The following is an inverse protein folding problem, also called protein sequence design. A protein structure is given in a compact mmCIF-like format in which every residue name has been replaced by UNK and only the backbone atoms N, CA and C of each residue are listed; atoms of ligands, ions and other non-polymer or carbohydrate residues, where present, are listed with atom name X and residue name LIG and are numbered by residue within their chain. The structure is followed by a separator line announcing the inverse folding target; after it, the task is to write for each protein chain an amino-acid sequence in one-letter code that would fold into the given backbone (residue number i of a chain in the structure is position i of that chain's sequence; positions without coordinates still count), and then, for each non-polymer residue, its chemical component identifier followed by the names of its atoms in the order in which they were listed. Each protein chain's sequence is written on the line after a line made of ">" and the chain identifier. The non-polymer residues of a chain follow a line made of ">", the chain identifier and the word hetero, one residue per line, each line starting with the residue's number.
data_IF_680114944944
#
_entry.id   IF_680114944944
#
_cell.length_a   1.000
_cell.length_b   1.000
_cell.length_c   1.000
_cell.angle_alpha   90.00
_cell.angle_beta   90.00
_cell.angle_gamma   90.00
#
_symmetry.space_group_name_H-M   'P 1'
#
loop_
_entity.id
_entity.type
_entity.pdbx_description
1 polymer ?
#
# COMPACT_ATOMS: atom_id res chain seq x y z
N UNK A 1 3.50 10.40 10.53
CA UNK A 1 1.74 11.43 10.70
C UNK A 1 0.63 11.02 10.18
N UNK A 2 -0.22 10.25 10.24
CA UNK A 2 -1.53 9.99 9.83
C UNK A 2 -2.48 11.25 9.92
N UNK A 3 -2.60 11.55 8.74
CA UNK A 3 -3.47 12.52 8.23
C UNK A 3 -4.92 12.50 8.38
N UNK A 4 -5.52 11.38 8.66
CA UNK A 4 -6.79 10.97 8.54
C UNK A 4 -7.95 10.93 9.87
N UNK A 5 -6.92 11.36 10.81
CA UNK A 5 -7.61 11.36 12.78
C UNK A 5 -7.35 13.43 13.07
N UNK A 6 -9.18 13.53 13.17
CA UNK A 6 -8.81 14.76 13.74
C UNK A 6 -8.88 14.52 14.89
N UNK A 7 -7.46 15.39 15.46
CA UNK A 7 -7.42 15.58 16.47
C UNK A 7 -8.38 16.40 17.06
N UNK A 8 -9.69 16.00 18.61
CA UNK A 8 -10.03 17.70 19.39
C UNK A 8 -9.56 18.51 19.72
N UNK A 9 -9.78 19.93 19.57
CA UNK A 9 -9.66 21.09 20.21
C UNK A 9 -9.33 21.02 21.42
N UNK A 10 -8.52 21.08 21.77
CA UNK A 10 -8.57 20.69 23.91
C UNK A 10 -8.47 22.22 23.79
N UNK A 11 -8.24 23.41 23.39
CA UNK A 11 -7.48 24.62 23.91
C UNK A 11 -9.17 25.09 24.41
N UNK A 12 -10.47 25.06 24.13
CA UNK A 12 -11.48 25.48 24.20
C UNK A 12 -11.65 24.90 26.36
N UNK A 13 -12.27 26.53 26.51
CA UNK A 13 -12.20 26.68 28.26
C UNK A 13 -13.58 25.52 28.88
N UNK A 14 -14.19 24.49 28.16
CA UNK A 14 -15.16 23.65 28.50
C UNK A 14 -14.29 21.78 28.11
N UNK A 15 -13.20 22.06 27.66
CA UNK A 15 -12.68 21.03 27.19
C UNK A 15 -12.42 20.39 28.29
N UNK A 16 -11.70 21.38 29.63
CA UNK A 16 -10.97 20.71 30.80
C UNK A 16 -12.07 20.74 32.31
N UNK A 17 -12.42 19.34 32.12
CA UNK A 17 -12.93 18.88 33.68
C UNK A 17 -12.26 19.92 34.77
N UNK A 18 -10.88 19.15 34.90
CA UNK A 18 -10.13 19.28 36.30
C UNK A 18 -8.52 19.40 35.55
N UNK A 19 -8.39 20.71 35.94
CA UNK A 19 -6.66 21.16 36.19
C UNK A 19 -6.28 20.11 36.54
N UNK A 20 -5.42 19.60 36.35
CA UNK A 20 -4.21 19.13 37.38
C UNK A 20 -3.16 19.39 36.92
N UNK A 21 -1.68 18.95 37.97
CA UNK A 21 -0.43 19.48 37.90
C UNK A 21 0.05 18.61 36.46
N UNK A 22 1.35 19.38 35.62
CA UNK A 22 1.99 19.19 34.41
C UNK A 22 2.11 18.20 34.48
N UNK A 23 2.84 17.27 35.51
CA UNK A 23 3.06 15.52 35.28
C UNK A 23 1.89 14.38 35.10
N UNK A 24 0.37 14.69 35.03
CA UNK A 24 -0.85 14.00 35.10
C UNK A 24 -1.69 14.56 34.14
N UNK A 25 -1.10 15.63 33.34
CA UNK A 25 -2.33 15.98 32.35
C UNK A 25 -3.43 16.50 33.09
N UNK A 26 -4.29 17.27 32.36
CA UNK A 26 -5.42 17.55 32.91
C UNK A 26 -6.44 16.81 32.62
N UNK A 27 -7.75 16.57 33.33
CA UNK A 27 -8.50 15.95 32.99
C UNK A 27 -9.37 16.37 31.54
N UNK A 28 -9.60 15.66 30.91
CA UNK A 28 -10.57 15.79 29.96
C UNK A 28 -12.36 15.82 29.52
N UNK A 29 -13.22 16.65 29.26
CA UNK A 29 -14.18 16.72 29.04
C UNK A 29 -14.38 16.18 28.20
N UNK A 30 -14.36 14.80 28.41
CA UNK A 30 -14.78 14.02 26.48
C UNK A 30 -16.07 14.26 26.33
N UNK A 31 -17.06 14.41 26.68
CA UNK A 31 -18.32 14.64 26.15
C UNK A 31 -18.50 16.26 25.29
N UNK A 32 -18.08 17.15 26.05
CA UNK A 32 -17.86 18.58 25.36
C UNK A 32 -16.46 18.26 24.34
N UNK A 33 -15.78 18.10 24.31
CA UNK A 33 -14.09 17.39 23.00
C UNK A 33 -14.92 16.52 21.82
N UNK A 34 -15.42 15.62 22.47
CA UNK A 34 -15.89 15.19 21.12
C UNK A 34 -17.68 14.77 20.62
N UNK A 35 -18.12 15.28 19.57
CA UNK A 35 -19.40 15.68 19.59
C UNK A 35 -19.78 14.16 19.63
N UNK A 36 -21.28 13.97 20.36
CA UNK A 36 -22.52 12.84 20.57
C UNK A 36 -21.09 11.30 20.86
N UNK A 37 -20.05 11.77 21.68
CA UNK A 37 -19.29 10.62 22.88
C UNK A 37 -20.45 10.98 24.36
N UNK A 38 -20.68 9.85 24.72
CA UNK A 38 -20.80 9.61 25.79
C UNK A 38 -20.24 9.15 27.61
N UNK A 39 -20.50 9.48 28.69
CA UNK A 39 -20.11 8.50 29.34
C UNK A 39 -20.57 8.12 30.55
N UNK A 40 -21.30 6.82 30.90
CA UNK A 40 -22.18 6.51 32.24
C UNK A 40 -21.23 5.62 32.97
N UNK A 41 -21.55 6.02 34.52
CA UNK A 41 -20.77 5.41 35.32
C UNK A 41 -21.89 4.38 36.28
N UNK A 42 -21.77 3.33 36.22
CA UNK A 42 -23.12 2.16 37.19
C UNK A 42 -21.92 2.16 38.11
N UNK A 43 -22.63 2.32 39.33
CA UNK A 43 -22.29 2.50 40.71
C UNK A 43 -22.52 1.07 41.21
N UNK A 44 -23.64 -0.12 40.68
CA UNK A 44 -23.75 -1.24 41.24
C UNK A 44 -23.38 -2.10 40.79
N UNK A 45 -23.22 -2.18 39.23
CA UNK A 45 -21.76 -3.26 38.90
C UNK A 45 -20.16 -2.23 38.95
N UNK A 46 -20.05 -1.16 39.44
CA UNK A 46 -18.65 -0.91 39.13
C UNK A 46 -17.98 -0.99 38.04
N UNK A 47 -18.91 -0.66 36.57
CA UNK A 47 -18.23 -0.35 35.54
C UNK A 47 -18.93 1.35 34.87
N UNK A 48 -17.59 1.89 33.80
CA UNK A 48 -18.03 2.72 33.53
C UNK A 48 -17.68 2.84 32.07
N UNK A 49 -19.29 2.60 31.50
CA UNK A 49 -19.34 2.92 30.28
C UNK A 49 -18.87 4.09 29.31
N UNK A 50 -18.17 3.82 28.28
CA UNK A 50 -17.51 5.22 27.63
C UNK A 50 -17.81 5.28 25.43
N UNK A 51 -18.59 5.73 25.60
CA UNK A 51 -19.37 5.29 24.32
C UNK A 51 -18.14 6.69 23.26
N UNK A 52 -17.57 6.33 22.47
CA UNK A 52 -16.93 7.46 21.34
C UNK A 52 -17.44 7.09 19.80
N UNK A 53 -17.59 7.92 18.94
CA UNK A 53 -18.02 7.71 18.13
C UNK A 53 -16.89 7.29 16.90
N UNK A 54 -16.98 6.39 16.11
CA UNK A 54 -15.82 5.44 15.43
C UNK A 54 -15.20 6.31 14.86
N UNK A 55 -15.28 7.39 14.39
CA UNK A 55 -14.83 8.76 13.78
C UNK A 55 -13.17 9.08 14.26
N UNK A 56 -13.36 9.37 15.59
CA UNK A 56 -12.27 9.52 16.55
C UNK A 56 -11.42 8.73 17.24
N UNK A 57 -11.65 7.31 17.03
CA UNK A 57 -11.31 6.13 17.41
C UNK A 57 -10.20 5.59 16.48
N UNK A 58 -8.78 5.94 16.93
CA UNK A 58 -7.53 4.88 15.61
C UNK A 58 -8.15 3.30 15.88
N UNK A 59 -8.49 3.39 14.44
CA UNK A 59 -8.84 2.17 13.88
C UNK A 59 -7.43 1.17 13.59
N UNK A 60 -6.95 0.19 14.58
CA UNK A 60 -6.64 -0.70 13.45
C UNK A 60 -6.63 -0.95 12.32
N UNK A 61 -6.40 -1.08 10.93
CA UNK A 61 -6.32 -2.13 10.19
C UNK A 61 -6.18 -3.03 10.11
N UNK A 62 -7.46 -4.14 9.62
CA UNK A 62 -7.34 -5.57 9.61
C UNK A 62 -5.75 -5.98 9.15
N UNK A 63 -5.49 -7.10 9.60
CA UNK A 63 -3.88 -7.73 9.48
C UNK A 63 -2.69 -6.81 9.30
N UNK A 64 -3.07 -5.46 9.79
CA UNK A 64 -2.02 -4.21 10.24
C UNK A 64 -0.72 -5.09 11.38
N UNK A 65 0.67 -4.18 10.98
CA UNK A 65 1.59 -4.62 11.74
C UNK A 65 2.74 -3.69 11.41
N UNK A 66 2.55 -3.30 12.76
CA UNK A 66 3.04 -2.13 13.15
C UNK A 66 4.96 -2.61 12.72
N UNK A 67 5.56 -1.54 11.38
CA UNK A 67 6.67 -1.30 10.96
C UNK A 67 8.26 -1.62 12.33
N UNK A 68 7.56 -1.34 13.51
CA UNK A 68 8.85 -2.09 14.25
C UNK A 68 8.74 -3.28 14.72
N UNK A 69 7.91 -4.01 14.08
CA UNK A 69 7.69 -5.65 14.47
C UNK A 69 8.53 -6.25 12.97
N UNK A 70 8.62 -5.53 11.99
CA UNK A 70 9.15 -6.44 10.55
C UNK A 70 10.41 -6.41 10.87
N UNK A 71 10.60 -8.12 10.39
CA UNK A 71 11.72 -8.55 10.82
C UNK A 71 12.84 -8.28 9.33
N UNK A 72 14.16 -8.26 9.59
CA UNK A 72 14.53 -8.54 8.47
C UNK A 72 15.39 -9.98 7.95
N UNK A 73 14.62 -10.90 8.48
CA UNK A 73 15.22 -11.90 8.36
C UNK A 73 16.47 -12.42 8.31
N UNK A 74 17.18 -12.96 8.07
CA UNK A 74 18.46 -14.36 8.39
C UNK A 74 19.27 -13.81 7.39
N UNK A 75 20.63 -13.46 7.42
CA UNK A 75 21.97 -14.15 6.50
C UNK A 75 21.75 -15.13 6.18
N UNK A 76 21.87 -14.97 4.68
CA UNK A 76 21.73 -16.60 3.76
C UNK A 76 21.97 -15.61 2.54
N UNK A 77 22.34 -16.83 1.09
CA UNK A 77 22.49 -17.00 0.33
C UNK A 77 22.20 -17.61 -0.43
N UNK A 78 21.58 -17.86 -1.50
CA UNK A 78 20.52 -18.52 -2.69
C UNK A 78 20.81 -18.32 -3.44
N UNK A 79 20.75 -19.47 -4.58
CA UNK A 79 21.09 -19.84 -5.89
C UNK A 79 20.03 -20.75 -6.44
N UNK A 80 19.41 -20.40 -7.25
CA UNK A 80 18.10 -20.70 -8.13
C UNK A 80 18.67 -21.02 -9.46
N UNK A 81 19.00 -22.29 -10.40
CA UNK A 81 19.40 -22.03 -11.78
C UNK A 81 18.54 -23.08 -12.43
N UNK A 82 18.14 -22.93 -13.93
CA UNK A 82 17.29 -23.26 -14.64
C UNK A 82 18.18 -24.05 -15.92
N UNK A 83 18.47 -25.35 -16.10
CA UNK A 83 18.83 -26.14 -17.49
C UNK A 83 18.75 -26.56 -18.51
N UNK A 84 18.22 -26.21 -19.82
CA UNK A 84 17.82 -26.62 -21.00
C UNK A 84 18.54 -27.04 -22.29
N UNK A 85 18.79 -28.13 -22.49
CA UNK A 85 19.27 -28.94 -23.45
C UNK A 85 18.55 -29.59 -24.39
N UNK A 86 18.95 -28.48 -26.06
CA UNK A 86 18.15 -28.79 -27.05
C UNK A 86 18.87 -29.43 -27.99
N UNK A 87 18.51 -30.36 -28.84
CA UNK A 87 19.25 -31.03 -29.87
C UNK A 87 18.36 -31.60 -31.25
N UNK A 88 18.70 -31.05 -32.38
CA UNK A 88 17.79 -31.00 -33.21
C UNK A 88 18.62 -31.69 -34.54
N UNK A 89 18.21 -33.12 -35.44
CA UNK A 89 19.52 -33.34 -36.29
C UNK A 89 18.36 -33.39 -37.42
N UNK A 90 19.10 -32.98 -38.95
CA UNK A 90 18.21 -32.85 -39.85
C UNK A 90 19.22 -33.24 -40.73
N UNK A 91 18.97 -34.20 -41.96
CA UNK A 91 19.68 -34.56 -43.36
C UNK A 91 20.72 -32.90 -43.94
N UNK A 92 21.89 -33.48 -43.14
CA UNK A 92 23.08 -31.88 -43.54
C UNK A 92 22.87 -31.00 -42.78
N UNK A 93 22.17 -30.97 -41.31
CA UNK A 93 22.53 -30.12 -40.53
C UNK A 93 21.93 -30.73 -39.38
N UNK A 94 23.06 -30.55 -38.16
CA UNK A 94 22.84 -30.73 -36.42
C UNK A 94 22.89 -29.54 -35.92
N UNK A 95 21.80 -29.01 -35.20
CA UNK A 95 21.75 -27.73 -34.40
C UNK A 95 21.69 -28.21 -32.69
N UNK A 96 22.85 -27.75 -32.03
CA UNK A 96 22.56 -28.40 -30.44
C UNK A 96 22.43 -26.64 -29.97
N UNK A 97 21.75 -26.66 -28.71
CA UNK A 97 21.90 -25.64 -28.35
C UNK A 97 21.81 -26.11 -26.57
N UNK A 98 21.99 -25.09 -25.46
CA UNK A 98 21.89 -24.69 -24.02
C UNK A 98 21.75 -24.16 -23.57
N UNK A 99 20.39 -23.54 -22.98
CA UNK A 99 20.32 -22.74 -22.40
C UNK A 99 20.20 -22.70 -20.52
N UNK A 100 20.90 -21.63 -19.94
CA UNK A 100 21.28 -21.95 -18.84
C UNK A 100 20.61 -20.29 -18.04
N UNK A 101 19.36 -20.18 -17.20
CA UNK A 101 19.28 -19.16 -16.53
C UNK A 101 19.58 -19.20 -14.84
N UNK A 102 20.03 -18.30 -14.25
CA UNK A 102 20.32 -18.33 -13.21
C UNK A 102 19.77 -17.22 -12.01
N UNK A 103 19.49 -17.41 -11.07
CA UNK A 103 18.95 -16.26 -10.03
C UNK A 103 19.40 -16.34 -8.77
N UNK A 104 19.97 -15.52 -8.31
CA UNK A 104 21.30 -15.73 -7.32
C UNK A 104 21.02 -14.70 -6.41
N UNK A 105 21.04 -14.56 -4.66
CA UNK A 105 20.84 -13.26 -4.18
C UNK A 105 21.72 -13.56 -2.78
N UNK A 106 21.70 -12.59 -1.58
CA UNK A 106 22.81 -12.68 -0.61
C UNK A 106 21.57 -11.85 -0.06
N UNK A 107 21.42 -12.34 1.36
CA UNK A 107 20.95 -11.28 2.54
C UNK A 107 21.57 -10.81 3.53
N UNK A 108 22.03 -9.83 3.94
CA UNK A 108 23.08 -9.28 5.13
C UNK A 108 22.27 -8.28 5.81
N UNK A 109 21.67 -8.59 6.55
CA UNK A 109 20.77 -7.66 7.78
C UNK A 109 19.45 -7.32 6.37
N UNK A 110 18.87 -6.04 6.44
CA UNK A 110 18.59 -5.55 5.68
C UNK A 110 18.33 -5.12 4.63
N UNK A 111 19.63 -5.46 3.94
CA UNK A 111 20.49 -5.38 2.95
C UNK A 111 20.50 -6.79 2.09
N UNK A 112 19.50 -6.39 0.22
CA UNK A 112 19.38 -8.10 -0.55
C UNK A 112 20.27 -7.47 -1.80
N UNK A 113 20.87 -8.44 -1.73
CA UNK A 113 21.88 -8.32 -3.57
C UNK A 113 21.09 -9.52 -4.48
N UNK A 114 21.15 -9.26 -5.10
CA UNK A 114 20.08 -9.92 -6.34
C UNK A 114 20.43 -9.87 -7.70
N UNK A 115 20.99 -10.76 -8.21
CA UNK A 115 21.61 -10.77 -9.81
C UNK A 115 20.76 -12.36 -10.58
N UNK A 116 20.50 -11.61 -11.66
CA UNK A 116 19.75 -12.34 -12.68
C UNK A 116 20.01 -12.62 -13.97
N UNK A 117 20.08 -13.69 -14.52
CA UNK A 117 20.97 -13.50 -15.91
C UNK A 117 20.81 -15.49 -16.56
N UNK A 118 20.95 -15.04 -17.81
CA UNK A 118 21.17 -16.33 -18.50
C UNK A 118 22.39 -16.57 -19.41
N UNK A 119 22.83 -17.51 -19.62
CA UNK A 119 23.74 -17.97 -20.61
C UNK A 119 23.49 -18.95 -21.17
N UNK A 120 23.21 -18.75 -23.23
CA UNK A 120 22.92 -18.97 -23.99
C UNK A 120 24.44 -19.74 -24.78
N UNK A 121 24.03 -20.97 -25.66
CA UNK A 121 25.49 -21.74 -26.48
C UNK A 121 24.63 -22.56 -27.82
N UNK A 122 24.75 -21.99 -28.70
CA UNK A 122 24.42 -22.43 -29.82
C UNK A 122 25.38 -23.08 -30.97
N UNK A 123 25.47 -24.11 -31.64
CA UNK A 123 26.26 -24.54 -32.42
C UNK A 123 26.83 -23.46 -33.60
N UNK A 124 25.68 -22.96 -33.94
CA UNK A 124 25.90 -21.72 -35.30
C UNK A 124 26.78 -20.50 -34.81
N UNK A 125 26.04 -19.85 -33.47
CA UNK A 125 25.68 -18.99 -33.13
C UNK A 125 27.04 -18.26 -31.84
N UNK A 126 27.72 -19.79 -31.39
CA UNK A 126 28.75 -19.79 -30.02
C UNK A 126 27.86 -19.56 -29.01
N UNK A 127 28.46 -18.80 -27.95
CA UNK A 127 28.14 -18.83 -26.33
C UNK A 127 27.84 -17.20 -26.12
N UNK A 128 26.71 -16.41 -25.73
CA UNK A 128 26.13 -15.67 -25.06
C UNK A 128 26.04 -15.00 -23.59
N UNK A 129 25.98 -14.17 -23.13
CA UNK A 129 25.36 -14.24 -21.61
C UNK A 129 25.09 -12.68 -21.29
N UNK A 130 24.36 -12.84 -20.86
CA UNK A 130 23.12 -11.58 -20.73
C UNK A 130 22.67 -11.34 -18.63
N UNK A 131 22.99 -10.26 -18.36
CA UNK A 131 22.59 -10.14 -16.96
C UNK A 131 21.23 -9.68 -17.11
N UNK A 132 20.13 -9.50 -16.84
CA UNK A 132 18.54 -9.11 -16.59
C UNK A 132 18.62 -7.97 -15.27
N UNK A 133 18.78 -8.21 -14.39
CA UNK A 133 18.94 -7.45 -13.38
C UNK A 133 20.65 -7.98 -12.60
N UNK A 134 20.95 -6.60 -11.78
CA UNK A 134 21.88 -6.91 -11.28
C UNK A 134 21.98 -5.82 -9.81
N UNK A 135 21.04 -5.26 -8.60
CA UNK A 135 20.97 -4.80 -7.97
C UNK A 135 21.19 -4.92 -6.63
N UNK A 136 21.28 -4.02 -5.41
CA UNK A 136 21.27 -4.25 -4.62
C UNK A 136 20.12 -3.41 -3.70
N UNK A 137 18.83 -3.75 -2.90
CA UNK A 137 17.84 -3.25 -2.75
C UNK A 137 17.87 -3.47 -1.26
N UNK A 138 17.11 -2.52 -0.34
CA UNK A 138 16.67 -2.04 0.94
C UNK A 138 15.73 -1.94 1.13
N UNK A 139 14.51 -2.32 1.81
CA UNK A 139 13.39 -1.66 2.60
C UNK A 139 13.71 -0.34 3.82
N UNK A 140 13.24 0.89 3.51
CA UNK A 140 12.50 1.58 4.20
C UNK A 140 11.33 2.05 4.62
N UNK A 141 11.64 1.09 5.95
CA UNK A 141 9.74 1.54 6.87
C UNK A 141 9.57 2.58 7.05
N UNK A 142 10.33 3.66 7.45
CA UNK A 142 10.08 5.04 7.74
C UNK A 142 9.00 5.59 6.85
N UNK A 143 9.36 5.32 5.79
CA UNK A 143 8.86 5.75 4.08
C UNK A 143 7.93 4.50 3.34
N UNK A 144 7.67 3.74 3.89
CA UNK A 144 7.39 2.72 2.91
C UNK A 144 7.55 2.17 1.95
N UNK A 145 9.05 2.64 1.83
CA UNK A 145 9.79 2.74 0.23
C UNK A 145 10.47 1.48 0.07
N UNK A 146 11.08 1.23 -0.77
CA UNK A 146 12.31 0.40 -1.39
C UNK A 146 13.46 1.32 -1.79
N UNK A 147 14.23 1.11 -1.94
CA UNK A 147 15.97 1.59 -2.06
C UNK A 147 16.42 0.72 -3.28
N UNK A 148 16.60 0.96 -4.23
CA UNK A 148 17.61 -0.25 -5.24
C UNK A 148 18.49 0.90 -6.14
N UNK A 149 19.36 0.45 -5.73
CA UNK A 149 20.84 0.68 -6.17
C UNK A 149 21.66 -0.31 -7.60
N UNK A 150 21.60 0.20 -8.84
CA UNK A 150 22.31 -0.92 -9.44
C UNK A 150 21.14 -1.27 -10.65
N UNK A 151 21.40 -1.85 -11.60
CA UNK A 151 20.19 -2.47 -12.75
C UNK A 151 19.33 -3.07 -12.32
N UNK A 152 18.24 -2.16 -12.59
CA UNK A 152 16.96 -2.32 -12.52
C UNK A 152 15.96 -1.54 -13.41
N UNK A 153 14.46 -2.15 -13.62
CA UNK A 153 13.54 -1.44 -14.51
C UNK A 153 12.86 -0.22 -13.92
N UNK A 154 12.40 0.29 -14.70
CA UNK A 154 11.25 1.25 -13.31
C UNK A 154 9.62 0.55 -14.13
N UNK A 155 8.67 0.97 -13.15
CA UNK A 155 7.96 0.74 -13.23
C UNK A 155 7.08 0.19 -14.27
N UNK A 156 6.90 1.35 -15.06
CA UNK A 156 5.80 0.90 -16.37
C UNK A 156 4.65 2.03 -15.92
N UNK A 157 4.42 2.58 -14.95
CA UNK A 157 3.10 2.82 -14.68
C UNK A 157 3.09 3.83 -15.33
N UNK A 158 3.64 4.86 -15.55
CA UNK A 158 3.09 6.45 -16.08
C UNK A 158 3.73 6.22 -17.44
N UNK A 159 4.84 6.06 -17.78
CA UNK A 159 5.90 6.14 -18.34
C UNK A 159 6.06 4.67 -19.12
N UNK A 160 7.03 4.53 -20.28
CA UNK A 160 7.13 2.89 -20.45
C UNK A 160 8.39 2.63 -19.53
N UNK A 161 8.38 0.98 -19.52
CA UNK A 161 9.36 0.20 -18.32
C UNK A 161 10.85 0.90 -19.40
N UNK A 162 11.70 1.11 -18.60
CA UNK A 162 13.12 1.65 -19.24
C UNK A 162 13.88 0.07 -18.54
N UNK A 163 15.13 -0.31 -18.82
CA UNK A 163 16.18 -0.81 -18.12
C UNK A 163 17.38 0.60 -17.47
N UNK A 164 17.61 0.64 -16.48
CA UNK A 164 18.34 1.77 -16.17
C UNK A 164 19.54 1.17 -14.67
N UNK A 165 20.22 1.58 -15.21
CA UNK A 165 21.74 1.40 -14.29
C UNK A 165 22.05 3.13 -13.42
N UNK A 166 21.45 2.45 -11.71
CA UNK A 166 21.49 3.88 -10.98
C UNK A 166 20.31 3.63 -9.95
N UNK A 167 20.04 5.10 -9.35
CA UNK A 167 19.42 4.62 -8.07
C UNK A 167 18.15 4.64 -8.34
N UNK A 168 17.10 4.12 -7.66
CA UNK A 168 15.41 4.15 -7.91
C UNK A 168 15.35 4.17 -6.07
N UNK A 169 14.00 4.93 -5.70
CA UNK A 169 13.87 4.96 -4.76
C UNK A 169 12.10 5.13 -4.94
N UNK A 170 11.31 3.81 -4.27
CA UNK A 170 9.95 4.29 -4.89
C UNK A 170 8.80 3.37 -3.92
N UNK A 171 7.85 4.09 -3.49
CA UNK A 171 7.10 3.45 -2.72
C UNK A 171 6.23 2.12 -2.61
N UNK A 172 6.27 1.43 -2.36
CA UNK A 172 5.61 0.17 -1.90
C UNK A 172 5.03 -0.30 -1.50
N UNK A 173 3.38 -0.31 -2.55
CA UNK A 173 2.04 -0.97 -1.78
C UNK A 173 1.80 -1.98 -1.13
N UNK A 174 3.29 -2.87 -1.13
CA UNK A 174 2.98 -3.83 -0.46
C UNK A 174 3.43 -3.84 1.27
N UNK A 175 4.10 -2.71 1.88
CA UNK A 175 4.58 -2.08 2.90
C UNK A 175 3.33 -1.75 3.57
N UNK A 176 2.23 -1.28 2.79
CA UNK A 176 0.42 -0.73 3.51
C UNK A 176 -0.01 -2.30 3.78
N UNK A 177 -0.80 -1.73 5.11
CA UNK A 177 -1.98 -2.70 5.47
C UNK A 177 -2.99 -2.90 3.64
N UNK A 178 -3.16 -4.46 3.92
CA UNK A 178 -4.04 -5.15 2.36
C UNK A 178 -4.30 -4.12 2.36
N UNK A 179 -5.97 -3.85 3.08
CA UNK A 179 -6.91 -2.73 2.67
C UNK A 179 -6.56 -1.94 1.94
N UNK A 180 -5.51 -0.94 2.38
CA UNK A 180 -4.94 0.42 1.53
C UNK A 180 -4.28 0.12 0.38
N UNK A 181 -3.55 -1.19 -0.20
CA UNK A 181 -2.95 -1.35 -1.39
C UNK A 181 -3.42 -1.39 -2.61
N UNK A 182 -5.05 -1.40 -2.58
CA UNK A 182 -6.38 -1.57 -3.97
C UNK A 182 -6.79 -0.71 -3.18
N UNK A 183 -7.26 0.56 -4.48
CA UNK A 183 -8.56 1.51 -4.30
C UNK A 183 -9.80 0.79 -4.03
N UNK A 184 -10.36 1.60 -2.81
CA UNK A 184 -11.70 1.47 -2.19
C UNK A 184 -12.06 2.80 -1.99
N UNK A 185 -13.63 3.36 -2.03
CA UNK A 185 -13.52 4.79 -1.86
C UNK A 185 -14.13 4.27 0.01
N UNK A 186 -13.79 5.86 0.48
CA UNK A 186 -14.08 5.58 2.19
C UNK A 186 -15.41 6.18 2.12
N UNK A 187 -16.34 5.18 2.94
CA UNK A 187 -17.55 5.40 3.59
C UNK A 187 -17.60 6.33 4.59
N UNK A 188 -18.38 7.57 4.19
CA UNK A 188 -18.76 7.82 5.68
C UNK A 188 -20.54 8.42 5.92
N UNK A 189 -20.69 8.25 7.26
CA UNK A 189 -21.85 8.09 7.93
C UNK A 189 -22.11 8.70 9.16
N UNK A 190 -23.46 8.44 9.49
CA UNK A 190 -23.89 8.78 11.09
C UNK A 190 -25.17 7.98 11.61
N UNK A 191 -24.56 7.21 12.40
CA UNK A 191 -25.49 6.54 13.65
C UNK A 191 -26.43 7.09 14.71
N UNK A 192 -27.84 6.48 14.92
CA UNK A 192 -28.36 7.59 15.25
C UNK A 192 -28.34 6.50 16.74
N UNK A 193 -28.17 5.22 17.11
CA UNK A 193 -27.97 4.10 17.98
C UNK A 193 -26.50 3.40 17.29
N UNK A 194 -26.54 2.19 18.35
CA UNK A 194 -25.46 1.46 18.23
C UNK A 194 -26.32 0.09 16.65
N UNK A 195 -25.58 0.74 15.73
CA UNK A 195 -26.00 0.47 14.51
C UNK A 195 -25.22 -0.54 14.16
N UNK A 196 -26.12 -1.78 13.21
CA UNK A 196 -25.32 -2.52 12.36
C UNK A 196 -25.23 -2.02 10.97
N UNK A 197 -23.80 -1.90 10.24
CA UNK A 197 -23.56 -1.14 8.83
C UNK A 197 -23.12 -2.58 8.17
N UNK A 198 -23.78 -2.78 7.12
CA UNK A 198 -23.67 -3.20 5.94
C UNK A 198 -23.62 -2.98 4.94
N UNK A 199 -22.36 -3.52 4.21
CA UNK A 199 -22.45 -3.13 2.78
C UNK A 199 -21.63 -4.24 1.85
N UNK A 200 -22.94 -4.05 0.85
CA UNK A 200 -22.81 -5.03 -0.49
C UNK A 200 -22.31 -4.34 -1.78
N UNK A 201 -22.61 -5.64 -2.45
CA UNK A 201 -21.68 -5.10 -4.49
C UNK A 201 -22.28 -5.81 -5.01
N UNK A 202 -22.84 -5.99 -5.59
CA UNK A 202 -23.23 -6.92 -6.55
C UNK A 202 -24.38 -7.95 -6.17
N UNK A 203 -24.31 -7.36 -4.88
CA UNK A 203 -25.68 -8.13 -4.09
C UNK A 203 -24.88 -9.43 -3.62
N UNK A 204 -23.87 -9.03 -2.98
CA UNK A 204 -23.24 -9.92 -2.09
C UNK A 204 -22.53 -9.40 -1.00
N UNK A 205 -22.76 -9.54 0.31
CA UNK A 205 -22.14 -9.04 1.61
C UNK A 205 -20.87 -8.77 1.59
N UNK A 206 -20.46 -7.65 1.33
CA UNK A 206 -18.51 -7.50 1.71
C UNK A 206 -18.05 -7.07 2.33
N UNK A 207 -18.99 -6.46 3.42
CA UNK A 207 -18.57 -6.21 4.74
C UNK A 207 -19.58 -5.74 6.01
N UNK A 208 -19.45 -6.08 6.83
CA UNK A 208 -20.47 -5.49 7.81
C UNK A 208 -19.74 -5.82 9.28
N UNK A 209 -20.07 -4.02 10.14
CA UNK A 209 -19.89 -4.15 11.17
C UNK A 209 -20.63 -3.51 12.29
N UNK A 210 -20.92 -3.95 13.57
CA UNK A 210 -21.61 -2.39 14.43
C UNK A 210 -20.75 -1.16 14.59
N UNK A 211 -21.28 -0.27 14.72
CA UNK A 211 -20.85 1.24 14.79
C UNK A 211 -21.23 2.39 16.11
N UNK A 212 -20.69 2.44 16.87
CA UNK A 212 -21.33 3.76 18.52
C UNK A 212 -22.41 4.13 17.75
N UNK A 213 -23.26 5.28 18.35
CA UNK A 213 -24.17 6.04 17.76
C UNK A 213 -22.89 7.46 17.79
N UNK A 214 -22.86 8.22 16.39
CA UNK A 214 -22.31 9.06 15.98
C UNK A 214 -21.92 9.02 14.38
N UNK A 215 -20.73 9.96 14.36
CA UNK A 215 -20.00 9.59 13.06
C UNK A 215 -19.22 8.71 12.89
N UNK A 216 -19.26 7.82 12.06
CA UNK A 216 -18.30 6.51 11.43
C UNK A 216 -17.64 6.59 9.92
N UNK A 217 -16.38 6.30 9.75
CA UNK A 217 -15.67 6.28 8.86
C UNK A 217 -15.46 4.48 8.44
N UNK A 218 -15.68 3.90 7.13
CA UNK A 218 -14.81 2.44 6.64
C UNK A 218 -14.07 2.71 5.97
N UNK A 219 -12.68 2.92 5.76
CA UNK A 219 -12.16 2.85 4.82
C UNK A 219 -10.92 1.79 5.33
N UNK A 220 -11.74 0.41 5.27
CA UNK A 220 -10.91 -0.68 5.14
C UNK A 220 -11.44 -2.20 4.32
N UNK A 221 -12.17 -1.60 3.63
CA UNK A 221 -13.23 -2.25 2.96
C UNK A 221 -12.28 -3.04 1.99
N UNK A 222 -12.63 -4.33 1.69
CA UNK A 222 -11.50 -5.04 0.36
C UNK A 222 -12.57 -5.23 -1.09
N UNK A 223 -13.01 -4.61 -1.87
CA UNK A 223 -14.00 -4.97 -2.94
C UNK A 223 -13.78 -6.57 -3.50
N UNK A 224 -14.74 -7.18 -4.00
CA UNK A 224 -14.85 -8.12 -4.50
C UNK A 224 -14.76 -8.02 -6.34
N UNK A 225 -14.58 -6.90 -6.59
CA UNK A 225 -14.64 -6.81 -8.25
C UNK A 225 -14.48 -5.50 -8.66
N UNK A 226 -14.52 -5.33 -10.33
CA UNK A 226 -14.73 -4.01 -10.72
C UNK A 226 -16.45 -3.93 -11.17
N UNK A 227 -16.86 -2.60 -10.99
CA UNK A 227 -17.47 -2.08 -11.90
C UNK A 227 -19.12 -2.00 -10.66
N UNK A 228 -19.29 -1.96 -9.36
CA UNK A 228 -20.57 -2.24 -9.45
C UNK A 228 -20.54 -1.53 -8.21
N UNK A 229 -21.71 -0.82 -8.17
CA UNK A 229 -21.32 0.07 -6.84
C UNK A 229 -21.67 -0.61 -5.44
N UNK A 230 -21.37 0.33 -4.46
CA UNK A 230 -21.01 -0.38 -3.16
C UNK A 230 -22.60 0.05 -2.24
N UNK A 231 -23.26 -0.26 -1.86
CA UNK A 231 -24.90 -0.45 -1.10
C UNK A 231 -24.17 -0.52 0.01
N UNK A 232 -24.46 0.49 1.18
CA UNK A 232 -24.38 1.02 2.52
C UNK A 232 -25.69 0.92 2.92
N UNK A 233 -26.06 0.07 3.91
CA UNK A 233 -27.34 -0.15 4.66
C UNK A 233 -27.01 -0.28 6.32
N UNK A 234 -26.80 0.95 6.86
CA UNK A 234 -27.30 0.90 8.47
C UNK A 234 -28.63 0.60 9.06
N UNK A 235 -28.62 -0.08 9.34
CA UNK A 235 -29.58 -0.94 10.82
C UNK A 235 -29.68 0.06 12.39
N UNK A 236 -30.53 0.46 12.89
CA UNK A 236 -30.46 0.94 13.70
C UNK A 236 -30.86 0.21 14.83
N UNK A 237 -30.51 0.25 15.78
CA UNK A 237 -31.21 -0.22 17.49
C UNK A 237 -32.56 -0.78 17.28
N UNK A 238 -33.18 0.16 16.87
CA UNK A 238 -34.73 0.38 16.68
C UNK A 238 -35.33 -0.50 15.52
N UNK A 239 -34.48 -1.52 14.52
CA UNK A 239 -35.03 -1.66 13.17
C UNK A 239 -34.91 -0.83 12.68
N UNK A 240 -34.89 0.44 12.23
CA UNK A 240 -34.96 1.15 11.19
C UNK A 240 -33.68 1.19 10.68
N UNK A 241 -33.97 0.90 8.79
CA UNK A 241 -32.99 1.13 7.97
C UNK A 241 -32.67 2.11 7.26
N UNK A 242 -31.65 2.55 6.87
CA UNK A 242 -31.13 3.61 6.08
C UNK A 242 -30.41 3.06 5.13
N UNK A 243 -30.41 3.31 4.04
CA UNK A 243 -29.92 2.84 2.52
C UNK A 243 -29.09 3.69 1.86
N UNK A 244 -27.69 4.09 1.54
CA UNK A 244 -27.38 4.80 0.15
C UNK A 244 -26.57 3.87 -0.83
N UNK A 245 -26.51 4.51 -1.74
CA UNK A 245 -25.24 4.07 -2.80
C UNK A 245 -24.30 4.74 -2.94
N UNK A 246 -23.09 4.63 -2.84
CA UNK A 246 -21.86 5.27 -3.08
C UNK A 246 -20.92 4.40 -4.40
N UNK A 247 -20.99 5.63 -5.04
CA UNK A 247 -20.63 4.86 -6.77
C UNK A 247 -19.10 4.57 -6.53
N UNK A 248 -19.40 3.44 -7.33
CA UNK A 248 -17.42 2.16 -7.55
C UNK A 248 -16.91 1.86 -8.82
N UNK A 249 -16.14 2.84 -9.31
CA UNK A 249 -15.75 2.99 -10.64
C UNK A 249 -13.92 2.92 -10.04
N UNK A 250 -13.23 1.83 -10.36
CA UNK A 250 -11.98 1.95 -9.58
C UNK A 250 -11.05 1.83 -11.54
N UNK A 251 -10.15 2.91 -12.11
CA UNK A 251 -8.99 3.05 -12.87
C UNK A 251 -7.81 2.11 -12.06
N UNK A 252 -7.05 1.58 -12.47
CA UNK A 252 -6.07 0.67 -12.32
C UNK A 252 -5.19 1.88 -11.39
N UNK A 253 -5.15 3.26 -11.74
CA UNK A 253 -4.31 4.24 -11.23
C UNK A 253 -4.60 4.87 -10.16
N UNK A 254 -5.94 4.50 -9.69
CA UNK A 254 -6.55 5.54 -8.42
C UNK A 254 -6.26 4.83 -7.12
N UNK A 255 -5.96 5.97 -5.99
CA UNK A 255 -5.25 5.74 -4.84
C UNK A 255 -6.60 6.29 -4.15
N UNK A 256 -6.75 5.81 -2.40
CA UNK A 256 -7.39 5.88 -1.61
C UNK A 256 -7.03 7.18 -1.01
N UNK A 257 -7.84 7.67 -0.23
CA UNK A 257 -7.82 8.77 0.20
C UNK A 257 -6.82 9.05 1.69
N UNK A 258 -6.00 10.11 0.97
CA UNK A 258 -4.24 9.77 1.65
C UNK A 258 -3.62 8.93 1.76
N UNK A 259 -3.94 8.15 0.37
CA UNK A 259 -2.29 7.65 0.41
C UNK A 259 -1.86 7.76 -0.89
N UNK A 260 -0.37 8.22 -0.56
CA UNK A 260 0.69 8.42 -1.44
C UNK A 260 1.36 7.55 -1.99
N UNK A 261 1.66 7.81 -3.38
CA UNK A 261 2.26 7.45 -3.75
C UNK A 261 3.78 7.69 -4.89
N UNK A 262 4.66 7.20 -5.16
CA UNK A 262 5.79 8.12 -5.91
C UNK A 262 6.84 6.92 -6.34
N UNK A 263 7.58 7.26 -7.13
CA UNK A 263 9.18 6.43 -8.09
C UNK A 263 9.09 7.80 -8.07
N UNK A 264 11.25 8.00 -8.18
CA UNK A 264 12.17 8.56 -8.24
C UNK A 264 13.28 7.30 -8.72
N UNK A 265 13.54 7.70 -10.27
CA UNK A 265 14.55 6.87 -10.94
C UNK A 265 15.62 7.95 -11.25
N UNK A 266 16.67 7.48 -10.97
CA UNK A 266 17.77 8.35 -12.28
C UNK A 266 19.27 7.44 -12.07
N UNK A 267 19.62 7.43 -13.10
CA UNK A 267 20.54 6.65 -13.55
C UNK A 267 20.68 6.54 -15.27
N UNK A 268 21.39 5.76 -15.67
CA UNK A 268 21.90 5.88 -17.24
C UNK A 268 21.07 4.54 -18.09
N UNK A 269 21.01 4.72 -18.88
CA UNK A 269 19.93 3.95 -19.95
C UNK A 269 19.99 2.84 -20.14
N UNK A 270 20.12 1.84 -19.96
CA UNK A 270 20.73 0.10 -20.29
C UNK A 270 19.95 -0.27 -21.97
N UNK A 271 20.54 0.09 -23.13
CA UNK A 271 19.71 -0.82 -23.98
C UNK A 271 20.79 -1.13 -25.02
N UNK A 272 20.85 -2.68 -25.20
CA UNK A 272 21.62 -3.06 -25.99
C UNK A 272 22.18 -3.05 -27.59
N UNK A 273 21.64 -1.56 -28.21
CA UNK A 273 21.29 -1.45 -29.62
C UNK A 273 21.37 -0.06 -29.80
N UNK A 274 22.16 1.01 -28.58
CA UNK A 274 22.14 2.32 -28.85
C UNK A 274 24.15 2.35 -28.48
N UNK A 275 24.85 2.85 -29.47
CA UNK A 275 26.07 3.34 -28.63
C UNK A 275 25.97 4.57 -27.79
N UNK A 276 25.21 5.35 -27.59
CA UNK A 276 25.12 6.39 -26.51
C UNK A 276 23.96 5.85 -25.28
N UNK A 277 24.48 5.21 -23.90
CA UNK A 277 23.16 5.31 -23.43
C UNK A 277 23.15 6.37 -22.35
N UNK A 278 22.09 7.15 -22.55
CA UNK A 278 22.04 8.70 -22.25
C UNK A 278 21.20 8.40 -20.92
N UNK A 279 21.72 9.65 -20.12
CA UNK A 279 21.25 9.22 -18.54
C UNK A 279 19.76 9.98 -18.50
N UNK A 280 18.88 9.28 -17.95
CA UNK A 280 17.38 9.17 -17.51
C UNK A 280 17.34 9.69 -16.05
N UNK A 281 16.50 10.76 -15.97
CA UNK A 281 16.02 11.31 -14.58
C UNK A 281 14.25 10.77 -14.81
N UNK A 282 13.55 10.48 -13.98
CA UNK A 282 12.33 10.16 -13.88
C UNK A 282 11.71 9.98 -12.34
N UNK A 283 10.62 10.93 -12.16
CA UNK A 283 10.01 11.41 -11.10
C UNK A 283 8.76 10.98 -11.68
N UNK A 284 7.42 10.45 -10.58
CA UNK A 284 5.97 10.37 -10.13
C UNK A 284 5.51 10.41 -9.45
N UNK A 285 4.48 11.09 -8.61
CA UNK A 285 3.94 11.48 -7.83
C UNK A 285 2.93 11.40 -8.01
N UNK A 286 1.66 10.74 -6.85
CA UNK A 286 0.35 10.19 -7.07
C UNK A 286 -0.13 10.14 -5.79
N UNK A 287 -1.46 11.01 -5.18
CA UNK A 287 -1.79 11.14 -4.22
C UNK A 287 -3.14 11.41 -4.25
N UNK A 288 -4.31 10.55 -3.50
CA UNK A 288 -5.59 10.42 -3.61
C UNK A 288 -6.17 11.24 -2.50
N UNK A 289 -6.78 12.25 -3.48
CA UNK A 289 -7.25 13.33 -2.44
C UNK A 289 -8.97 13.52 -2.19
N UNK A 290 -9.60 12.35 -2.85
CA UNK A 290 -10.66 12.07 -2.16
C UNK A 290 -11.04 10.27 -2.83
N UNK A 291 -12.50 10.28 -2.54
CA UNK A 291 -13.19 9.25 -3.72
C UNK A 291 -13.17 9.63 -4.71
N UNK A 292 -13.02 10.29 -5.40
CA UNK A 292 -13.17 10.59 -6.86
C UNK A 292 -12.19 11.01 -7.79
N UNK A 293 -11.35 11.60 -6.77
CA UNK A 293 -10.09 11.93 -7.40
C UNK A 293 -8.73 11.95 -6.38
N UNK A 294 -8.02 11.31 -7.65
CA UNK A 294 -6.56 10.88 -7.58
C UNK A 294 -5.71 11.99 -8.49
N UNK A 295 -4.95 13.17 -7.41
CA UNK A 295 -3.94 13.88 -8.24
C UNK A 295 -2.52 13.12 -8.54
N UNK A 296 -2.32 13.41 -9.92
CA UNK A 296 -0.54 13.13 -9.69
C UNK A 296 0.21 13.76 -10.76
N UNK A 297 1.50 13.99 -10.42
CA UNK A 297 2.31 15.01 -11.89
C UNK A 297 3.50 13.68 -12.01
N UNK A 298 4.20 13.86 -13.03
CA UNK A 298 5.13 13.10 -14.04
C UNK A 298 6.15 13.73 -14.52
N UNK A 299 7.13 13.31 -14.31
CA UNK A 299 8.53 14.00 -15.06
C UNK A 299 9.42 13.14 -15.69
N UNK A 300 9.62 13.09 -16.85
CA UNK A 300 10.66 12.16 -17.75
C UNK A 300 11.98 13.15 -18.29
N UNK A 301 13.07 12.97 -17.71
CA UNK A 301 13.97 14.02 -18.75
C UNK A 301 15.36 12.53 -18.93
N UNK A 302 15.95 13.12 -20.35
CA UNK A 302 16.45 12.15 -21.17
C UNK A 302 17.64 13.42 -21.08
N UNK A 303 18.84 13.18 -20.60
CA UNK A 303 20.08 13.71 -20.40
C UNK A 303 21.13 13.39 -21.30
#
# INVERSE_FOLDING_TARGET
>A
MQFHINSPDINNEKAVLLARDETLGNCLNLTEIIPQASVRYDVNEQRLDIDVPQAWVMKNYQNYVDPSLWENGINAAMLSYNLNGYHSETPGRRNDSIYAAFNGGMNLGAWRLRASGNYNWMTDSGSNYDFKNRYIQRDIASLRSQLILGESYTTGETFDSVSIRGIRLYSDSRMLPPTLASFAPIIHGVANTNAKVTITQGGYKIYETTVPPGAFVIDDLSPSGYGSDLIVTVEESDGSKRTFSQPFSSVVQMLRPGVGRWDISGGQVLKDDIQDEPNLFQASYYYGLNNYLTGGDAANLLI
#
